data_IF_845251279183
#
_entry.id   IF_845251279183
#
_cell.length_a   1.000
_cell.length_b   1.000
_cell.length_c   1.000
_cell.angle_alpha   90.00
_cell.angle_beta   90.00
_cell.angle_gamma   90.00
#
_symmetry.space_group_name_H-M   'P 1'
#
loop_
_entity.id
_entity.type
_entity.pdbx_description
1 polymer ?
#
# COMPACT_ATOMS: atom_id res chain seq x y z
N UNK A 1 20.35 12.00 11.41
CA UNK A 1 20.71 11.50 9.98
C UNK A 1 20.44 13.22 8.87
N UNK A 2 21.35 13.45 7.82
CA UNK A 2 21.35 14.74 7.32
C UNK A 2 19.95 14.90 6.49
N UNK A 3 19.70 16.45 6.63
CA UNK A 3 18.12 16.38 5.71
C UNK A 3 18.35 16.30 4.49
N UNK A 4 18.04 15.43 3.29
CA UNK A 4 17.86 15.78 2.72
C UNK A 4 17.91 17.10 1.51
N UNK A 5 18.62 17.36 0.83
CA UNK A 5 18.84 18.85 0.02
C UNK A 5 17.00 18.99 -0.47
N UNK A 6 16.98 20.33 -0.17
CA UNK A 6 15.72 20.63 -0.78
C UNK A 6 15.01 21.02 -2.38
N UNK A 7 16.56 20.81 -2.98
CA UNK A 7 16.54 21.25 -3.91
C UNK A 7 16.36 20.29 -5.43
N UNK A 8 15.80 19.19 -5.47
CA UNK A 8 15.48 18.69 -6.59
C UNK A 8 14.20 17.82 -6.83
N UNK A 9 12.98 18.43 -6.49
CA UNK A 9 11.90 17.89 -7.16
C UNK A 9 11.50 18.57 -8.52
N UNK A 10 11.75 17.49 -9.41
CA UNK A 10 11.07 18.05 -10.72
C UNK A 10 9.22 18.25 -10.63
N UNK A 11 9.08 18.94 -11.71
CA UNK A 11 7.61 19.49 -11.66
C UNK A 11 6.57 18.47 -11.54
N UNK A 12 7.05 17.04 -12.44
CA UNK A 12 6.41 15.64 -12.40
C UNK A 12 6.14 14.82 -11.13
N UNK A 13 6.46 15.28 -10.01
CA UNK A 13 6.31 14.16 -8.80
C UNK A 13 5.38 14.75 -8.43
N UNK A 14 4.26 15.73 -8.23
CA UNK A 14 3.58 16.14 -7.68
C UNK A 14 2.07 15.00 -7.34
N UNK A 15 1.63 14.76 -6.13
CA UNK A 15 1.18 13.74 -6.02
C UNK A 15 -0.07 13.86 -5.45
N UNK A 16 -1.39 13.71 -6.39
CA UNK A 16 -2.77 13.55 -6.38
C UNK A 16 -3.54 12.92 -4.93
N UNK A 17 -4.09 13.49 -4.16
CA UNK A 17 -4.76 13.02 -2.85
C UNK A 17 -6.74 13.10 -3.28
N UNK A 18 -7.33 12.25 -3.33
CA UNK A 18 -8.22 12.14 -2.79
C UNK A 18 -9.06 12.37 -1.36
N UNK A 19 -8.94 13.67 -1.34
CA UNK A 19 -9.05 14.40 -0.39
C UNK A 19 -10.57 14.05 0.55
N UNK A 20 -11.51 13.56 -0.25
CA UNK A 20 -12.72 12.65 -0.06
C UNK A 20 -12.76 11.32 0.06
N UNK A 21 -12.14 10.42 0.26
CA UNK A 21 -12.36 9.36 0.23
C UNK A 21 -11.52 8.35 2.24
N UNK A 22 -12.62 7.55 2.71
CA UNK A 22 -12.27 7.20 3.69
C UNK A 22 -13.32 7.75 4.95
N UNK A 23 -13.48 7.19 5.84
CA UNK A 23 -14.36 7.49 6.92
C UNK A 23 -14.20 8.83 7.87
N UNK A 24 -12.98 9.07 8.06
CA UNK A 24 -12.48 10.26 8.85
C UNK A 24 -12.07 11.80 7.42
N UNK A 25 -12.82 11.39 5.96
CA UNK A 25 -12.34 12.58 5.04
C UNK A 25 -12.98 13.83 5.70
N UNK A 26 -13.02 14.90 5.52
CA UNK A 26 -11.46 14.91 4.67
C UNK A 26 -10.55 15.71 6.25
N UNK A 27 -10.75 15.86 6.95
CA UNK A 27 -10.17 16.01 7.85
C UNK A 27 -8.86 15.19 8.25
N UNK A 28 -9.13 14.11 8.25
CA UNK A 28 -7.91 13.54 8.53
C UNK A 28 -6.95 13.45 7.43
N UNK A 29 -7.51 12.78 6.41
CA UNK A 29 -6.59 13.44 4.73
C UNK A 29 -5.56 14.36 4.74
N UNK A 30 -6.76 15.62 4.81
CA UNK A 30 -6.33 16.57 4.61
C UNK A 30 -4.79 17.24 5.60
N UNK A 31 -4.77 16.84 7.36
CA UNK A 31 -3.73 16.83 8.41
C UNK A 31 -2.73 15.96 7.79
N UNK A 32 -3.30 14.82 7.15
CA UNK A 32 -1.92 13.61 6.94
C UNK A 32 -1.03 14.28 5.25
N UNK A 33 -1.64 14.85 4.30
CA UNK A 33 -1.57 15.60 3.38
C UNK A 33 -0.35 16.69 3.94
N UNK A 34 -0.86 17.65 5.13
CA UNK A 34 -0.13 18.75 5.46
C UNK A 34 1.26 18.35 6.35
N UNK A 35 0.81 17.08 7.06
CA UNK A 35 2.43 16.71 7.23
C UNK A 35 3.30 16.14 6.83
N UNK A 36 2.62 15.50 5.13
CA UNK A 36 3.48 14.86 4.31
C UNK A 36 4.12 15.88 3.88
N UNK A 37 3.79 17.37 3.25
CA UNK A 37 4.29 18.24 2.70
C UNK A 37 5.36 18.85 3.21
N UNK A 38 4.80 19.20 5.04
CA UNK A 38 6.05 19.60 6.07
C UNK A 38 7.18 19.10 6.14
N UNK A 39 6.62 17.50 6.08
CA UNK A 39 8.04 16.43 6.35
C UNK A 39 8.72 16.20 5.57
N UNK A 40 8.38 15.97 4.52
CA UNK A 40 9.05 15.29 2.92
C UNK A 40 9.40 16.50 1.44
N UNK A 41 8.42 17.37 1.77
CA UNK A 41 8.32 18.40 0.82
C UNK A 41 8.09 18.04 -0.41
N UNK A 42 6.97 16.82 -0.53
CA UNK A 42 6.11 16.35 -1.95
C UNK A 42 5.54 17.55 -2.31
N UNK A 43 5.10 17.97 -3.68
CA UNK A 43 4.20 18.67 -3.99
C UNK A 43 3.03 17.75 -3.80
N UNK A 44 1.96 18.54 -3.33
CA UNK A 44 0.41 17.53 -3.39
C UNK A 44 -0.76 18.91 -3.72
N UNK A 45 -1.18 17.83 -4.20
CA UNK A 45 -2.41 18.06 -4.91
C UNK A 45 -4.16 17.73 -4.84
N UNK A 46 -5.27 18.11 -3.24
CA UNK A 46 -6.01 17.91 -2.65
C UNK A 46 -7.23 17.48 -3.77
N UNK A 47 -7.63 17.04 -3.84
CA UNK A 47 -8.91 16.63 -5.14
C UNK A 47 -9.90 16.30 -3.95
N UNK A 48 -11.04 16.92 -4.60
CA UNK A 48 -12.33 17.19 -3.60
C UNK A 48 -13.07 18.41 -3.81
N UNK A 49 -14.01 18.17 -3.17
CA UNK A 49 -14.95 19.60 -2.83
C UNK A 49 -14.00 21.14 -2.05
N UNK A 50 -13.55 21.62 -2.94
CA UNK A 50 -12.82 22.56 -3.15
C UNK A 50 -13.41 23.53 -1.28
N UNK A 51 -14.78 23.98 -1.33
CA UNK A 51 -14.65 25.12 0.27
C UNK A 51 -14.44 24.04 1.80
N UNK A 52 -14.80 22.73 1.25
CA UNK A 52 -14.65 21.83 2.53
C UNK A 52 -13.36 21.66 2.63
N UNK A 53 -12.25 21.55 1.23
CA UNK A 53 -10.45 21.59 1.56
C UNK A 53 -10.34 22.98 2.28
N UNK A 54 -10.56 23.44 1.44
CA UNK A 54 -9.71 24.77 1.96
C UNK A 54 -10.27 25.63 3.50
N UNK A 55 -11.91 24.85 4.00
CA UNK A 55 -11.29 24.53 5.23
C UNK A 55 -10.51 24.34 6.48
N UNK A 56 -10.44 23.02 6.00
CA UNK A 56 -9.49 22.40 6.50
C UNK A 56 -7.86 22.72 6.55
N UNK A 57 -7.87 23.42 5.51
CA UNK A 57 -6.66 23.61 5.58
C UNK A 57 -6.13 25.20 6.18
N UNK A 58 -7.04 25.88 6.01
CA UNK A 58 -7.33 26.94 6.93
C UNK A 58 -6.81 26.64 8.47
N UNK A 59 -7.67 25.56 9.04
CA UNK A 59 -7.42 25.18 10.49
C UNK A 59 -6.17 24.61 10.79
N UNK A 60 -5.33 24.06 9.42
CA UNK A 60 -3.65 23.47 9.39
C UNK A 60 -2.98 24.60 9.25
N UNK A 61 -3.42 25.51 8.54
CA UNK A 61 -2.45 26.62 8.46
C UNK A 61 -1.47 26.48 7.30
N UNK A 62 -2.24 25.55 5.93
CA UNK A 62 -1.58 25.38 4.78
C UNK A 62 -2.21 25.58 4.22
N UNK A 63 -2.42 26.68 3.82
CA UNK A 63 -3.15 26.78 2.24
C UNK A 63 -2.78 27.01 0.88
N UNK A 64 -1.28 27.02 1.54
CA UNK A 64 -0.29 26.94 0.29
C UNK A 64 -0.75 25.76 -0.32
N UNK A 65 -1.07 24.57 0.13
CA UNK A 65 -1.65 23.34 -0.93
C UNK A 65 -2.38 23.56 -2.07
N UNK A 66 -2.38 23.06 -3.08
CA UNK A 66 -3.22 23.22 -3.87
C UNK A 66 -4.10 22.25 -3.76
N UNK A 67 -5.29 22.92 -4.74
CA UNK A 67 -7.23 22.13 -4.25
C UNK A 67 -7.49 22.13 -5.93
N UNK A 68 -7.49 20.59 -6.09
CA UNK A 68 -8.16 20.89 -7.46
C UNK A 68 -9.72 20.11 -7.14
N UNK A 69 -10.48 20.80 -7.81
CA UNK A 69 -12.09 20.67 -7.15
C UNK A 69 -12.70 19.42 -7.96
N UNK A 70 -13.71 18.73 -6.99
CA UNK A 70 -14.45 17.80 -7.89
C UNK A 70 -15.79 17.92 -6.83
N UNK A 71 -16.62 17.70 -7.25
CA UNK A 71 -18.11 17.63 -6.73
C UNK A 71 -18.90 16.33 -5.91
N UNK A 72 -18.35 15.13 -6.98
CA UNK A 72 -19.07 13.93 -6.70
C UNK A 72 -17.72 13.34 -5.51
N UNK A 73 -18.98 12.48 -4.75
CA UNK A 73 -17.52 11.35 -4.12
C UNK A 73 -17.77 9.79 -3.74
N UNK A 74 -17.38 9.07 -4.20
CA UNK A 74 -18.09 7.68 -4.22
C UNK A 74 -17.65 7.02 -3.31
N UNK A 75 -18.70 6.58 -2.96
CA UNK A 75 -19.20 6.15 -1.33
C UNK A 75 -18.36 4.52 -0.95
N UNK A 76 -18.61 3.88 0.30
CA UNK A 76 -17.59 3.26 0.50
C UNK A 76 -18.78 1.99 0.29
N UNK A 77 -20.28 2.23 0.23
CA UNK A 77 -20.94 0.89 -0.21
C UNK A 77 -21.11 1.14 -1.68
N UNK A 78 -20.82 1.96 -2.24
CA UNK A 78 -21.47 2.06 -3.58
C UNK A 78 -20.62 0.60 -4.66
N UNK A 79 -21.74 0.02 -5.71
CA UNK A 79 -20.64 -1.24 -6.31
C UNK A 79 -19.36 -0.61 -7.11
N UNK A 80 -18.29 -0.61 -6.82
CA UNK A 80 -17.10 -0.17 -7.47
C UNK A 80 -16.99 0.56 -9.03
N UNK A 81 -17.40 -0.61 -9.78
CA UNK A 81 -17.29 -0.54 -11.37
C UNK A 81 -18.29 0.45 -11.87
N UNK A 82 -19.67 0.19 -11.18
CA UNK A 82 -20.98 1.12 -11.45
C UNK A 82 -20.41 2.39 -10.84
N UNK A 83 -20.10 2.82 -9.53
CA UNK A 83 -19.90 4.17 -9.19
C UNK A 83 -19.24 4.85 -10.00
N UNK A 84 -17.45 4.68 -10.54
CA UNK A 84 -16.66 4.88 -11.01
C UNK A 84 -17.31 5.42 -12.28
N UNK A 85 -18.09 4.59 -12.87
CA UNK A 85 -18.52 4.96 -14.29
C UNK A 85 -19.26 6.26 -14.40
N UNK A 86 -20.54 6.36 -13.38
CA UNK A 86 -21.74 7.35 -13.17
C UNK A 86 -20.93 8.23 -13.01
N UNK A 87 -19.82 8.28 -11.54
CA UNK A 87 -19.75 9.85 -11.08
C UNK A 87 -18.54 10.58 -12.15
N UNK A 88 -18.90 11.11 -13.00
CA UNK A 88 -17.63 11.07 -13.95
C UNK A 88 -16.39 12.36 -12.93
N UNK A 89 -17.35 13.43 -12.35
CA UNK A 89 -16.45 14.63 -11.26
C UNK A 89 -16.27 13.72 -9.62
N UNK A 90 -16.07 12.55 -9.51
CA UNK A 90 -15.85 12.14 -8.01
C UNK A 90 -14.11 12.96 -8.10
N UNK A 91 -13.89 12.78 -6.69
CA UNK A 91 -12.21 12.78 -6.62
C UNK A 91 -11.71 11.68 -6.84
N UNK A 92 -12.11 10.44 -6.79
CA UNK A 92 -11.20 9.40 -7.15
C UNK A 92 -10.95 9.67 -9.01
N UNK A 93 -12.21 9.68 -9.45
CA UNK A 93 -11.49 9.87 -11.15
C UNK A 93 -10.91 11.22 -11.27
N UNK A 94 -11.36 12.39 -10.73
CA UNK A 94 -10.38 13.58 -11.09
C UNK A 94 -8.80 13.43 -10.25
N UNK A 95 -8.36 12.46 -9.34
CA UNK A 95 -7.32 12.18 -8.89
C UNK A 95 -6.48 11.62 -10.39
N UNK A 96 -7.42 10.25 -10.61
CA UNK A 96 -6.47 9.31 -11.03
C UNK A 96 -6.82 10.18 -12.89
N UNK A 97 -7.39 10.79 -13.17
CA UNK A 97 -6.83 12.05 -14.71
C UNK A 97 -5.45 12.50 -14.40
N UNK A 98 -5.20 13.36 -13.08
CA UNK A 98 -4.00 14.39 -13.12
C UNK A 98 -3.22 13.33 -13.35
N UNK A 99 -3.48 11.68 -12.68
CA UNK A 99 -1.81 11.05 -13.57
C UNK A 99 -1.64 10.80 -14.57
N UNK A 100 -2.92 10.43 -15.27
CA UNK A 100 -2.61 10.05 -16.60
C UNK A 100 -2.94 11.14 -17.74
N UNK A 101 -2.82 12.22 -17.05
CA UNK A 101 -2.51 13.65 -17.95
C UNK A 101 -1.25 13.75 -17.36
N UNK A 102 -0.56 13.44 -16.81
CA UNK A 102 0.85 13.54 -16.38
C UNK A 102 1.01 14.94 -15.65
N UNK A 103 -0.16 15.24 -15.01
CA UNK A 103 0.30 16.33 -13.97
C UNK A 103 0.62 15.72 -12.28
N UNK A 104 0.02 14.35 -12.09
CA UNK A 104 0.52 14.39 -11.24
C UNK A 104 1.58 13.19 -11.54
N UNK A 105 2.23 12.38 -10.84
CA UNK A 105 2.78 11.16 -10.62
C UNK A 105 2.31 9.76 -9.91
N UNK A 106 1.57 10.09 -9.05
CA UNK A 106 0.69 9.56 -7.93
C UNK A 106 -0.59 9.93 -7.79
N UNK A 107 -1.27 8.71 -7.43
CA UNK A 107 -2.55 9.05 -6.63
C UNK A 107 -2.47 8.18 -5.14
N UNK A 108 -3.47 8.79 -4.52
CA UNK A 108 -3.47 8.34 -3.25
C UNK A 108 -5.11 8.20 -2.52
N UNK A 109 -5.36 7.20 -2.04
CA UNK A 109 -7.28 7.32 -1.50
C UNK A 109 -7.36 6.15 -0.23
N UNK A 110 -7.85 6.57 0.58
CA UNK A 110 -8.69 6.08 1.77
C UNK A 110 -10.09 5.62 1.29
N UNK A 111 -10.67 5.78 -0.06
CA UNK A 111 -12.08 5.15 -0.50
C UNK A 111 -12.15 4.53 -0.64
N UNK A 112 -13.31 3.71 -1.34
CA UNK A 112 -13.63 2.33 -1.64
C UNK A 112 -12.62 1.46 -2.76
N UNK A 113 -11.80 0.74 -2.14
CA UNK A 113 -10.72 0.50 -3.07
C UNK A 113 -10.84 -0.53 -4.13
N UNK A 114 -12.25 -0.82 -4.15
CA UNK A 114 -12.22 -1.86 -5.68
C UNK A 114 -12.59 -0.60 -6.83
N UNK A 115 -13.30 0.74 -5.90
CA UNK A 115 -13.30 1.56 -6.88
C UNK A 115 -11.96 2.15 -7.41
N UNK A 116 -11.17 2.53 -6.41
CA UNK A 116 -10.16 2.91 -6.84
C UNK A 116 -9.26 2.07 -7.65
N UNK A 117 -9.21 0.48 -7.77
CA UNK A 117 -8.58 -0.25 -8.90
C UNK A 117 -9.39 -0.54 -10.14
N UNK A 118 -10.49 -0.25 -10.20
CA UNK A 118 -11.29 -0.42 -11.33
C UNK A 118 -10.95 1.18 -12.19
N UNK A 119 -10.85 2.02 -11.33
CA UNK A 119 -10.65 3.66 -11.74
C UNK A 119 -8.85 3.80 -12.21
N UNK A 120 -8.12 2.75 -11.67
CA UNK A 120 -6.81 2.87 -12.01
C UNK A 120 -6.85 1.80 -13.23
N UNK A 121 -7.51 0.82 -13.53
CA UNK A 121 -7.79 0.03 -14.56
C UNK A 121 -7.88 0.84 -16.10
N UNK A 122 -9.02 1.64 -15.56
CA UNK A 122 -9.90 2.45 -16.37
C UNK A 122 -9.12 3.81 -17.01
N UNK A 123 -8.77 4.13 -16.22
CA UNK A 123 -8.01 5.50 -16.44
C UNK A 123 -6.45 5.54 -16.63
N UNK A 124 -5.22 4.59 -16.33
CA UNK A 124 -4.09 4.53 -15.91
C UNK A 124 -3.62 3.70 -16.75
N UNK A 125 -4.93 2.64 -16.97
CA UNK A 125 -4.48 1.01 -17.87
C UNK A 125 -2.84 0.03 -17.02
N UNK A 126 -3.05 -0.73 -17.65
CA UNK A 126 -2.23 -1.47 -17.54
C UNK A 126 -0.51 -1.44 -17.90
N UNK A 127 1.02 -1.66 -16.94
CA UNK A 127 1.75 -1.49 -17.72
C UNK A 127 1.35 -2.93 -19.21
N UNK A 128 2.61 -3.06 -20.04
CA UNK A 128 2.90 -3.66 -20.89
C UNK A 128 3.21 -5.15 -20.40
N UNK A 129 2.56 -6.19 -20.85
CA UNK A 129 2.91 -7.28 -20.45
C UNK A 129 2.38 -7.86 -19.36
N UNK A 130 1.44 -6.94 -18.41
CA UNK A 130 0.86 -7.49 -17.30
C UNK A 130 -0.80 -7.77 -17.67
N UNK A 131 -0.88 -8.70 -17.52
CA UNK A 131 -2.57 -9.19 -17.18
C UNK A 131 -3.28 -8.56 -16.36
N UNK A 132 -3.06 -9.16 -15.02
CA UNK A 132 -3.57 -8.45 -13.32
C UNK A 132 -2.82 -7.20 -12.68
N UNK A 133 -2.88 -6.41 -12.63
CA UNK A 133 -2.57 -5.40 -11.31
C UNK A 133 -2.77 -6.09 -9.67
N UNK A 134 -1.74 -5.70 -9.25
CA UNK A 134 -1.94 -6.66 -7.74
C UNK A 134 -2.10 -5.73 -6.83
N UNK A 135 -2.29 -6.31 -5.72
CA UNK A 135 -2.37 -5.10 -3.98
C UNK A 135 -0.91 -5.55 -3.32
N UNK A 136 -0.03 -4.83 -3.31
CA UNK A 136 1.19 -4.92 -2.71
C UNK A 136 1.40 -4.90 -0.72
N UNK A 137 1.30 -5.32 0.16
CA UNK A 137 1.52 -5.03 1.60
C UNK A 137 3.17 -5.29 1.67
N UNK A 138 3.42 -4.31 2.55
CA UNK A 138 4.84 -4.74 3.26
C UNK A 138 4.08 -4.87 4.48
N UNK A 139 4.46 -6.26 5.40
CA UNK A 139 4.58 -6.32 6.57
C UNK A 139 6.20 -6.64 7.24
N UNK A 140 5.56 -6.33 8.91
CA UNK A 140 6.96 -5.57 9.30
C UNK A 140 7.53 -7.28 9.77
N UNK A 141 8.47 -7.23 9.74
CA UNK A 141 8.55 -8.85 10.38
C UNK A 141 10.46 -8.55 11.52
N UNK A 142 10.79 -9.54 12.20
CA UNK A 142 11.69 -10.03 13.23
C UNK A 142 13.29 -9.43 12.62
N UNK A 143 12.64 -10.37 11.75
CA UNK A 143 13.89 -10.49 10.08
C UNK A 143 14.12 -9.00 9.13
N UNK A 144 13.13 -8.35 9.02
CA UNK A 144 12.79 -7.21 8.37
C UNK A 144 11.59 -7.63 7.23
N UNK A 145 11.29 -6.11 6.93
CA UNK A 145 9.76 -5.77 6.00
C UNK A 145 10.11 -7.07 4.96
N UNK A 146 9.16 -7.73 4.40
CA UNK A 146 8.19 -8.66 3.73
C UNK A 146 7.59 -8.11 2.69
N UNK A 147 7.55 -8.84 1.19
CA UNK A 147 6.08 -8.12 0.67
C UNK A 147 5.00 -9.41 0.59
N UNK A 148 3.79 -8.94 0.57
CA UNK A 148 3.05 -9.89 0.25
C UNK A 148 2.32 -9.53 -1.11
N UNK A 149 2.04 -10.02 -1.85
CA UNK A 149 1.51 -9.80 -3.00
C UNK A 149 0.26 -11.13 -3.70
N UNK A 150 -0.75 -11.05 -4.22
CA UNK A 150 -1.79 -10.58 -4.39
C UNK A 150 -2.36 -10.17 -2.83
N UNK A 151 -2.66 -8.81 -2.28
CA UNK A 151 -2.91 -8.61 -0.69
C UNK A 151 -4.72 -8.34 -0.85
N UNK A 152 -5.13 -8.75 -2.12
CA UNK A 152 -6.72 -8.35 -2.36
C UNK A 152 -7.22 -8.01 -3.51
N UNK A 153 -6.67 -7.79 -4.74
CA UNK A 153 -7.25 -7.31 -5.89
C UNK A 153 -7.75 -8.62 -6.63
N UNK A 154 -7.39 -9.64 -6.52
CA UNK A 154 -7.60 -10.75 -7.77
C UNK A 154 -7.79 -11.93 -6.75
N UNK A 155 -9.29 -12.31 -6.71
CA UNK A 155 -9.61 -13.69 -6.08
C UNK A 155 -9.72 -14.94 -7.07
N UNK A 156 -9.40 -14.82 -8.14
CA UNK A 156 -9.34 -15.94 -9.31
C UNK A 156 -8.16 -15.46 -9.78
N UNK A 157 -7.19 -16.55 -9.65
CA UNK A 157 -5.90 -16.35 -10.32
C UNK A 157 -5.73 -17.44 -11.10
N UNK A 158 -4.78 -17.32 -12.46
CA UNK A 158 -4.30 -18.51 -13.26
C UNK A 158 -2.59 -18.46 -12.90
N UNK A 159 -2.20 -19.34 -13.03
CA UNK A 159 -0.33 -19.41 -12.59
C UNK A 159 0.09 -18.57 -12.91
N UNK A 160 0.01 -17.68 -14.33
CA UNK A 160 0.72 -16.79 -15.16
C UNK A 160 0.74 -15.76 -13.91
N UNK A 161 -0.66 -15.45 -13.47
CA UNK A 161 -0.90 -14.25 -12.78
C UNK A 161 -0.10 -14.26 -11.64
N UNK A 162 0.26 -15.31 -11.01
CA UNK A 162 1.06 -15.42 -9.72
C UNK A 162 2.40 -15.24 -10.26
N UNK A 163 2.52 -15.65 -11.57
CA UNK A 163 3.80 -15.37 -11.67
C UNK A 163 4.48 -13.77 -12.04
N UNK A 164 3.58 -13.18 -12.69
CA UNK A 164 3.78 -11.79 -12.55
C UNK A 164 3.59 -10.99 -11.32
N UNK A 165 2.76 -11.37 -10.52
CA UNK A 165 2.69 -10.86 -9.28
C UNK A 165 4.50 -11.13 -8.50
N UNK A 166 4.70 -12.62 -8.80
CA UNK A 166 6.21 -12.29 -8.22
C UNK A 166 7.36 -11.43 -8.88
N UNK A 167 7.07 -11.28 -10.18
CA UNK A 167 8.09 -10.38 -10.62
C UNK A 167 7.63 -8.50 -9.90
N UNK A 168 6.06 -8.26 -10.22
CA UNK A 168 6.18 -7.29 -9.41
C UNK A 168 6.88 -6.96 -8.18
N UNK A 169 6.61 -8.39 -7.13
CA UNK A 169 7.16 -8.14 -5.83
C UNK A 169 8.38 -8.19 -5.52
N UNK A 170 9.12 -9.02 -6.45
CA UNK A 170 10.66 -8.59 -6.87
C UNK A 170 11.01 -7.15 -6.94
N UNK A 171 10.47 -6.44 -7.31
CA UNK A 171 10.81 -5.30 -8.44
C UNK A 171 10.53 -4.38 -7.53
N UNK A 172 9.22 -4.50 -6.54
CA UNK A 172 9.22 -3.85 -5.64
C UNK A 172 9.71 -3.64 -4.20
N UNK A 173 10.26 -4.92 -4.24
CA UNK A 173 10.98 -5.35 -2.76
C UNK A 173 12.45 -4.99 -3.27
N UNK A 174 12.98 -5.23 -4.09
CA UNK A 174 14.15 -4.55 -4.68
C UNK A 174 14.64 -2.99 -4.78
N UNK A 175 13.64 -2.19 -5.29
CA UNK A 175 13.22 -0.60 -5.58
C UNK A 175 13.29 0.14 -3.91
N UNK A 176 12.23 -0.54 -3.20
CA UNK A 176 11.57 -0.16 -2.10
C UNK A 176 12.20 -0.32 -0.59
N UNK A 177 12.45 -1.53 -0.64
CA UNK A 177 13.36 -2.18 0.74
C UNK A 177 14.26 -2.57 0.83
N UNK A 178 15.04 -2.37 -0.97
CA UNK A 178 16.63 -2.05 -1.38
C UNK A 178 17.19 -3.87 -0.72
N UNK A 179 16.25 -4.38 -1.39
CA UNK A 179 17.04 -5.86 -1.54
C UNK A 179 17.53 -6.01 -2.44
N UNK A 180 18.40 -6.56 -3.07
CA UNK A 180 19.60 -6.73 -4.17
C UNK A 180 19.00 -7.66 -4.79
N UNK A 181 18.51 -9.25 -3.85
CA UNK A 181 18.38 -10.19 -5.15
C UNK A 181 16.88 -10.61 -3.54
N UNK A 182 15.69 -10.08 -4.49
CA UNK A 182 14.78 -10.69 -3.17
C UNK A 182 14.56 -12.54 -3.38
N UNK A 183 14.46 -12.69 -2.20
CA UNK A 183 14.01 -14.62 -2.50
C UNK A 183 12.29 -14.60 -2.60
N UNK A 184 11.85 -15.28 -3.89
CA UNK A 184 10.48 -15.57 -4.15
C UNK A 184 9.81 -16.94 -3.65
N UNK A 185 8.55 -16.91 -3.10
CA UNK A 185 8.04 -17.97 -2.91
C UNK A 185 6.76 -17.89 -3.34
N UNK A 186 6.21 -18.93 -3.10
CA UNK A 186 4.62 -19.12 -3.42
C UNK A 186 3.66 -19.52 -2.29
N UNK A 187 3.31 -19.30 -1.72
CA UNK A 187 2.30 -19.57 -0.12
C UNK A 187 1.32 -20.86 -0.31
N UNK A 188 2.07 -21.68 0.03
CA UNK A 188 1.24 -23.01 0.31
C UNK A 188 0.97 -23.81 1.33
N UNK A 189 -0.09 -25.01 1.99
CA UNK A 189 -0.11 -25.76 2.86
C UNK A 189 0.97 -26.04 3.46
N UNK A 190 2.21 -26.49 2.29
CA UNK A 190 3.43 -27.16 2.76
C UNK A 190 4.44 -26.72 2.21
N UNK A 191 5.72 -27.29 2.33
CA UNK A 191 6.90 -27.28 1.79
C UNK A 191 7.44 -27.72 0.96
N UNK A 192 6.84 -28.98 0.55
CA UNK A 192 6.75 -30.37 -0.61
C UNK A 192 6.44 -29.49 -2.07
N UNK A 193 6.98 -30.21 -2.61
CA UNK A 193 5.98 -29.51 -3.97
C UNK A 193 5.26 -30.09 -4.26
N UNK A 194 4.64 -31.33 -3.75
CA UNK A 194 3.37 -32.21 -4.21
C UNK A 194 2.18 -31.72 -3.59
N UNK A 195 2.39 -30.65 -2.52
CA UNK A 195 1.57 -29.70 -1.21
C UNK A 195 0.81 -28.33 -2.16
N UNK A 196 -0.04 -27.89 -1.45
CA UNK A 196 -1.28 -26.85 -2.29
C UNK A 196 -2.03 -27.42 -3.56
N UNK A 197 -2.68 -26.44 -3.89
CA UNK A 197 -3.59 -26.49 -4.76
C UNK A 197 -3.00 -26.79 -6.19
N UNK A 198 -3.98 -26.77 -7.13
CA UNK A 198 -3.16 -26.79 -8.73
C UNK A 198 -2.53 -25.51 -9.05
N UNK A 199 -3.27 -24.47 -8.49
CA UNK A 199 -2.79 -22.96 -8.72
C UNK A 199 -1.75 -22.99 -8.13
N UNK A 200 -0.65 -23.67 -6.84
CA UNK A 200 -0.10 -23.04 -6.21
C UNK A 200 1.26 -23.99 -6.93
N UNK A 201 0.83 -25.39 -7.22
CA UNK A 201 1.71 -26.44 -7.75
C UNK A 201 2.47 -26.06 -9.30
N UNK A 202 1.53 -25.27 -10.09
CA UNK A 202 1.43 -25.04 -11.46
C UNK A 202 1.88 -24.02 -11.49
N UNK A 203 2.58 -22.98 -10.44
CA UNK A 203 2.56 -21.95 -10.18
C UNK A 203 4.16 -22.06 -9.93
N UNK A 204 4.36 -23.14 -9.39
CA UNK A 204 5.77 -23.13 -8.22
C UNK A 204 6.67 -23.71 -9.71
N UNK A 205 5.86 -24.49 -10.62
CA UNK A 205 6.87 -25.22 -11.85
C UNK A 205 6.90 -23.88 -12.77
N UNK A 206 6.57 -22.80 -13.08
CA UNK A 206 6.63 -21.78 -13.24
C UNK A 206 7.41 -20.86 -13.23
N UNK A 207 7.59 -20.86 -11.79
CA UNK A 207 8.56 -20.32 -11.10
C UNK A 207 10.33 -20.53 -11.34
N UNK A 208 9.79 -21.85 -11.13
CA UNK A 208 11.51 -22.82 -11.71
C UNK A 208 12.18 -22.86 -13.15
N UNK A 209 11.11 -21.89 -14.08
CA UNK A 209 11.61 -21.06 -15.36
C UNK A 209 11.86 -20.00 -15.57
N UNK A 210 12.48 -19.18 -14.39
CA UNK A 210 12.11 -17.55 -14.34
C UNK A 210 13.80 -17.60 -14.27
N UNK A 211 13.98 -16.72 -13.97
CA UNK A 211 14.92 -16.04 -13.25
C UNK A 211 15.23 -15.69 -12.16
N UNK A 212 14.24 -15.48 -11.50
CA UNK A 212 13.84 -15.10 -9.85
C UNK A 212 14.69 -15.98 -9.14
N UNK A 213 14.95 -15.57 -8.21
CA UNK A 213 15.17 -16.40 -6.94
C UNK A 213 14.00 -16.88 -6.02
N UNK A 214 13.63 -18.31 -6.84
CA UNK A 214 13.02 -18.81 -6.06
C UNK A 214 13.25 -19.76 -4.94
N UNK A 215 12.39 -19.52 -3.90
CA UNK A 215 12.78 -20.71 -3.10
C UNK A 215 11.89 -21.85 -2.74
N UNK A 216 11.04 -22.21 -3.42
CA UNK A 216 9.43 -22.80 -3.13
C UNK A 216 8.52 -22.70 -2.64
N UNK A 217 7.55 -23.65 -2.13
CA UNK A 217 6.39 -23.05 -0.94
C UNK A 217 6.93 -23.03 0.08
N UNK A 218 5.93 -21.99 0.70
CA UNK A 218 6.01 -21.31 1.76
C UNK A 218 4.64 -21.41 2.56
N UNK A 219 5.05 -21.60 4.28
CA UNK A 219 4.13 -21.85 4.97
C UNK A 219 3.77 -20.57 5.78
N UNK A 220 2.50 -20.26 6.11
CA UNK A 220 2.16 -19.60 7.02
C UNK A 220 3.29 -18.84 8.13
N UNK A 221 4.21 -20.15 8.78
CA UNK A 221 4.87 -19.20 9.46
C UNK A 221 6.33 -19.13 9.11
N UNK A 222 6.69 -18.97 7.93
CA UNK A 222 7.71 -19.00 7.34
C UNK A 222 7.87 -17.37 6.61
N UNK A 223 6.94 -16.05 7.24
CA UNK A 223 6.67 -14.91 6.89
C UNK A 223 7.61 -13.80 8.17
N UNK A 224 7.52 -14.98 9.51
CA UNK A 224 8.61 -14.77 10.56
C UNK A 224 9.89 -14.81 10.57
N UNK A 225 10.28 -15.66 9.81
CA UNK A 225 11.31 -16.41 10.32
C UNK A 225 12.44 -16.35 9.31
N UNK A 226 12.42 -15.08 8.18
CA UNK A 226 13.13 -14.50 6.93
C UNK A 226 13.78 -15.66 6.10
N UNK A 227 12.57 -16.66 6.02
CA UNK A 227 12.93 -17.59 4.51
C UNK A 227 12.75 -16.97 3.07
N UNK A 228 11.67 -16.18 3.22
CA UNK A 228 11.38 -15.27 1.73
C UNK A 228 11.51 -13.96 1.84
N UNK A 229 11.92 -13.14 0.96
CA UNK A 229 11.19 -11.52 0.97
C UNK A 229 10.40 -11.05 0.19
N UNK A 230 9.63 -11.63 -0.92
CA UNK A 230 8.53 -11.69 -1.80
C UNK A 230 7.45 -13.13 -1.28
N UNK A 231 6.41 -13.16 -0.69
CA UNK A 231 5.27 -14.17 -0.63
C UNK A 231 4.05 -14.08 -1.50
N UNK A 232 3.73 -15.18 -2.61
CA UNK A 232 3.13 -14.46 -3.74
C UNK A 232 1.71 -15.68 -3.42
N UNK A 233 0.85 -15.22 -3.69
CA UNK A 233 -0.73 -16.09 -3.62
C UNK A 233 -1.77 -15.44 -4.22
N UNK A 234 -2.76 -15.66 -4.59
CA UNK A 234 -3.80 -14.98 -5.13
C UNK A 234 -4.71 -13.86 -3.92
N UNK A 235 -5.48 -13.49 -4.30
CA UNK A 235 -6.06 -11.79 -3.35
C UNK A 235 -7.04 -12.48 -2.06
N UNK A 236 -7.44 -13.77 -2.75
CA UNK A 236 -8.43 -14.26 -1.09
C UNK A 236 -7.64 -14.83 -0.50
N UNK A 237 -6.49 -15.36 -0.69
CA UNK A 237 -5.23 -15.82 0.42
C UNK A 237 -4.68 -14.71 1.66
N UNK A 238 -3.72 -13.57 0.51
CA UNK A 238 -3.56 -12.38 0.57
C UNK A 238 -4.24 -11.63 1.41
N UNK A 239 -5.41 -11.77 1.18
CA UNK A 239 -6.82 -10.62 1.89
C UNK A 239 -6.75 -11.65 3.57
N UNK A 240 -7.05 -12.42 3.38
CA UNK A 240 -7.20 -12.91 4.42
C UNK A 240 -5.83 -13.18 5.62
N UNK A 241 -4.64 -13.61 5.14
CA UNK A 241 -3.87 -13.19 5.84
C UNK A 241 -3.23 -12.02 6.33
N UNK A 242 -2.97 -10.85 5.55
CA UNK A 242 -3.21 -9.53 6.02
C UNK A 242 -4.27 -9.24 7.21
N UNK A 243 -5.72 -9.35 7.14
CA UNK A 243 -7.00 -9.16 7.75
C UNK A 243 -6.33 -9.94 9.19
N UNK A 244 -5.64 -11.34 9.31
CA UNK A 244 -5.96 -12.34 10.77
C UNK A 244 -4.55 -11.62 11.01
N UNK A 245 -3.44 -10.87 10.49
CA UNK A 245 -2.00 -10.35 10.81
C UNK A 245 -2.40 -9.29 11.52
N UNK A 246 -3.44 -8.02 10.97
CA UNK A 246 -3.73 -7.05 11.62
C UNK A 246 -4.30 -7.31 12.63
N UNK A 247 -5.33 -7.94 12.25
CA UNK A 247 -6.44 -8.41 13.97
C UNK A 247 -5.39 -8.87 15.18
N UNK A 248 -4.67 -9.93 14.81
CA UNK A 248 -3.81 -10.64 15.88
C UNK A 248 -2.60 -9.38 16.49
N UNK A 249 -2.14 -8.72 15.21
CA UNK A 249 -1.43 -7.41 16.43
C UNK A 249 -1.80 -7.03 17.20
N UNK A 250 -3.72 -6.42 16.51
CA UNK A 250 -4.40 -5.94 17.50
C UNK A 250 -4.61 -6.15 19.16
N UNK A 251 -5.31 -7.48 18.57
CA UNK A 251 -5.51 -8.37 19.62
C UNK A 251 -4.23 -8.72 21.25
N UNK A 252 -2.90 -8.45 20.37
CA UNK A 252 -1.50 -8.73 21.42
C UNK A 252 -1.62 -7.18 22.41
N UNK A 253 -1.49 -6.62 21.46
CA UNK A 253 -1.58 -5.47 22.12
C UNK A 253 -2.27 -5.01 22.86
N UNK A 254 -3.68 -5.51 22.73
CA UNK A 254 -4.79 -5.72 24.05
C UNK A 254 -4.99 -6.51 25.14
N UNK A 255 -4.29 -7.64 24.59
CA UNK A 255 -3.97 -8.63 25.97
C UNK A 255 -2.54 -8.13 26.78
N UNK A 256 -1.66 -7.45 26.24
CA UNK A 256 -0.50 -7.02 27.17
C UNK A 256 -1.07 -5.75 28.19
N UNK A 257 -2.27 -5.12 27.40
CA UNK A 257 -2.51 -3.61 28.09
C UNK A 257 -3.20 -4.35 29.05
N UNK A 258 -4.37 -5.52 28.48
CA UNK A 258 -4.96 -5.87 29.78
C UNK A 258 -4.28 -6.51 31.39
N UNK A 259 -2.96 -7.16 31.09
CA UNK A 259 -1.99 -7.22 32.14
C UNK A 259 -1.42 -6.86 32.61
N UNK A 260 -1.12 -5.24 32.12
CA UNK A 260 -0.28 -4.69 32.87
C UNK A 260 -1.57 -4.02 33.95
N UNK A 261 -2.64 -3.52 33.36
CA UNK A 261 -3.48 -2.91 33.85
C UNK A 261 -3.87 -3.84 35.42
N UNK A 262 -4.21 -4.94 35.77
CA UNK A 262 -4.41 -5.59 36.44
C UNK A 262 -3.66 -5.47 38.00
N UNK A 263 -2.05 -5.27 37.87
CA UNK A 263 -0.61 -5.08 38.59
C UNK A 263 -0.48 -3.26 38.84
N UNK A 264 -0.31 -2.97 39.80
CA UNK A 264 0.66 -1.48 40.40
C UNK A 264 1.87 -2.08 40.02
N UNK A 265 2.53 -2.85 40.24
CA UNK A 265 3.81 -3.26 39.40
C UNK A 265 3.86 -3.50 38.19
N UNK A 266 3.30 -4.07 37.58
CA UNK A 266 3.39 -4.02 36.13
C UNK A 266 2.73 -2.71 35.38
N UNK A 267 2.17 -1.76 36.12
CA UNK A 267 2.26 -0.05 35.36
C UNK A 267 3.47 0.38 35.65
N UNK A 268 4.23 -0.14 37.09
CA UNK A 268 4.97 0.57 37.03
C UNK A 268 6.65 0.03 36.34
N UNK A 269 6.02 -1.08 35.81
CA UNK A 269 7.14 -1.88 34.88
C UNK A 269 6.86 -1.47 33.67
N UNK A 270 5.71 -1.11 33.19
CA UNK A 270 5.65 -0.61 32.11
C UNK A 270 6.05 0.75 31.60
N UNK A 271 5.57 2.03 32.74
CA UNK A 271 5.91 3.39 32.71
C UNK A 271 7.33 3.30 32.45
N UNK A 272 8.70 2.24 33.20
CA UNK A 272 9.74 2.42 32.81
C UNK A 272 10.03 1.45 31.14
N UNK A 273 9.85 0.73 30.83
CA UNK A 273 9.42 0.21 29.91
C UNK A 273 8.98 0.79 28.98
N UNK A 274 8.24 2.00 28.95
CA UNK A 274 7.53 2.33 27.71
C UNK A 274 8.23 2.67 26.55
N UNK A 275 9.53 2.76 27.03
CA UNK A 275 9.62 3.29 25.22
C UNK A 275 10.32 2.22 24.43
N UNK A 276 10.47 0.72 25.09
CA UNK A 276 10.67 -0.49 24.46
C UNK A 276 8.99 -0.22 23.95
N UNK A 277 7.86 -0.42 24.58
CA UNK A 277 6.87 -0.67 24.03
C UNK A 277 6.28 0.06 23.07
N UNK A 278 6.62 0.88 23.24
CA UNK A 278 6.25 2.28 22.03
C UNK A 278 7.21 1.94 20.30
N UNK A 279 8.02 1.55 20.56
CA UNK A 279 8.88 1.17 19.30
C UNK A 279 8.52 -0.41 18.79
N UNK A 280 8.12 -1.08 19.98
CA UNK A 280 7.36 -2.30 19.21
C UNK A 280 5.94 -1.75 18.84
N UNK A 281 5.28 -1.16 19.34
CA UNK A 281 3.94 -0.75 18.66
C UNK A 281 4.02 0.04 17.12
N UNK A 282 5.07 0.70 17.25
CA UNK A 282 5.14 1.25 16.28
C UNK A 282 6.00 0.40 14.50
N UNK A 283 6.43 -0.29 15.53
CA UNK A 283 7.20 -1.52 14.37
C UNK A 283 5.94 -2.44 14.06
N UNK A 284 4.94 -3.03 14.62
CA UNK A 284 3.85 -4.01 14.15
C UNK A 284 2.64 -2.77 13.64
N UNK A 285 2.93 -1.61 13.51
CA UNK A 285 1.73 -0.73 13.25
C UNK A 285 1.92 -0.69 11.43
N UNK A 286 0.74 -1.15 10.93
CA UNK A 286 0.59 -1.70 9.31
C UNK A 286 0.89 0.20 8.65
N UNK A 287 -0.03 1.02 10.04
CA UNK A 287 -0.11 2.64 8.81
C UNK A 287 1.47 3.53 8.84
N UNK A 288 2.46 2.62 9.21
CA UNK A 288 3.86 3.22 9.40
C UNK A 288 4.65 2.87 7.91
N UNK A 289 4.27 1.63 7.30
CA UNK A 289 4.21 1.21 5.79
C UNK A 289 3.71 2.10 4.60
N UNK A 290 2.35 2.66 4.81
CA UNK A 290 1.95 3.88 4.39
C UNK A 290 1.00 3.09 3.02
N UNK A 291 0.24 2.43 3.53
CA UNK A 291 -0.68 1.92 2.74
C UNK A 291 0.05 0.48 1.80
N UNK A 292 -1.60 0.63 0.91
CA UNK A 292 -1.23 -0.72 -0.11
C UNK A 292 -1.13 -0.28 -1.81
N UNK A 293 0.18 -0.13 -2.03
CA UNK A 293 0.79 -0.02 -3.61
C UNK A 293 -0.11 -0.92 -4.48
N UNK A 294 -1.05 -0.27 -5.23
CA UNK A 294 -1.67 -1.11 -6.55
C UNK A 294 -0.39 -1.24 -7.99
N UNK A 295 0.34 -2.26 -7.73
CA UNK A 295 1.30 -2.54 -9.07
C UNK A 295 0.96 -2.96 -10.35
N UNK A 296 1.58 -2.89 -11.13
CA UNK A 296 1.13 -3.38 -12.62
C UNK A 296 -0.07 -2.29 -13.72
N UNK A 297 -0.11 -1.31 -12.73
CA UNK A 297 -0.82 -0.12 -13.10
C UNK A 297 -0.04 0.96 -13.57
N UNK A 298 0.32 1.37 -14.44
CA UNK A 298 0.73 2.91 -15.00
C UNK A 298 0.34 4.34 -14.06
N UNK A 299 1.87 4.47 -13.43
CA UNK A 299 1.71 5.68 -12.31
C UNK A 299 1.77 5.38 -11.50
N UNK A 300 1.82 5.96 -10.14
CA UNK A 300 1.71 5.57 -8.75
C UNK A 300 0.77 5.41 -8.10
N UNK A 301 -0.22 4.26 -7.77
CA UNK A 301 -1.48 4.04 -6.92
C UNK A 301 -1.04 3.56 -5.99
N UNK A 302 -1.39 4.53 -4.55
CA UNK A 302 -1.62 3.97 -3.34
C UNK A 302 -3.26 3.93 -2.53
N UNK A 303 -3.19 2.78 -2.00
CA UNK A 303 -4.53 2.18 -1.41
C UNK A 303 -4.70 2.22 -0.13
N UNK A 304 -5.47 3.46 0.88
CA UNK A 304 -5.29 3.28 2.06
C UNK A 304 -6.64 2.66 2.77
N UNK A 305 -6.37 2.22 3.77
CA UNK A 305 -8.04 1.47 4.92
C UNK A 305 -8.46 2.81 4.85
N UNK A 306 -10.38 2.37 5.12
CA UNK A 306 -11.14 3.64 5.22
C UNK A 306 -11.13 4.40 6.45
N UNK A 307 -10.40 3.50 7.36
CA UNK A 307 -9.72 4.36 8.83
C UNK A 307 -8.53 4.77 8.87
N UNK A 308 -8.26 4.94 7.67
CA UNK A 308 -6.82 5.60 8.18
C UNK A 308 -6.92 6.83 8.79
N UNK A 309 -5.90 7.67 9.81
CA UNK A 309 -5.73 8.67 10.44
C UNK A 309 -4.80 9.54 9.36
N UNK A 310 -4.26 10.64 9.87
CA UNK A 310 -3.36 11.66 9.45
C UNK A 310 -2.13 10.93 9.63
N UNK A 311 -1.38 9.89 10.38
CA UNK A 311 -0.19 9.75 10.03
C UNK A 311 -0.19 8.85 9.16
N UNK A 312 -1.44 7.53 8.88
CA UNK A 312 -1.22 6.27 8.09
C UNK A 312 -1.01 7.43 6.82
N UNK A 313 -2.42 8.40 6.12
CA UNK A 313 -2.29 9.11 5.28
C UNK A 313 -0.95 10.02 4.61
N UNK A 314 -0.04 10.76 5.93
CA UNK A 314 1.22 11.30 5.34
C UNK A 314 2.01 9.76 5.13
N UNK A 315 2.10 8.80 5.51
CA UNK A 315 3.03 7.60 5.39
C UNK A 315 2.48 7.14 3.77
N UNK A 316 1.53 6.61 3.53
CA UNK A 316 0.85 6.90 2.45
C UNK A 316 1.20 7.15 1.12
N UNK A 317 1.18 9.00 1.43
CA UNK A 317 2.19 9.55 0.14
C UNK A 317 3.15 9.89 0.29
N UNK A 318 4.22 9.35 1.45
CA UNK A 318 5.58 9.14 1.52
C UNK A 318 5.62 7.79 0.39
N UNK A 319 4.70 6.80 0.65
CA UNK A 319 5.18 5.37 -0.16
C UNK A 319 5.05 5.70 -1.78
N UNK A 320 3.55 6.84 -2.14
CA UNK A 320 3.24 7.43 -3.48
C UNK A 320 4.48 7.48 -4.20
N UNK A 321 5.26 8.80 -3.15
CA UNK A 321 6.22 9.57 -4.02
C UNK A 321 7.41 8.45 -4.41
N UNK A 322 7.55 7.58 -3.07
CA UNK A 322 9.00 6.95 -3.09
C UNK A 322 8.74 5.53 -4.89
N UNK A 323 7.29 5.32 -4.88
CA UNK A 323 7.15 4.67 -6.04
C UNK A 323 7.63 4.87 -7.46
N UNK A 324 7.06 6.21 -7.70
CA UNK A 324 7.76 7.72 -8.83
C UNK A 324 9.15 7.15 -8.79
N UNK A 325 9.63 8.33 -7.64
CA UNK A 325 11.38 8.32 -7.32
C UNK A 325 11.64 7.33 -7.78
N UNK A 326 12.14 6.19 -7.14
CA UNK A 326 12.79 5.06 -6.96
C UNK A 326 12.61 4.08 -8.30
N UNK A 327 11.46 4.64 -9.89
CA UNK A 327 11.41 3.81 -10.04
C UNK A 327 10.94 2.27 -10.36
N UNK A 328 9.36 2.03 -9.67
CA UNK A 328 9.37 0.87 -9.67
C UNK A 328 8.17 0.48 -11.08
N UNK A 329 7.55 1.54 -11.15
CA UNK A 329 7.00 1.22 -12.58
C UNK A 329 7.52 0.52 -14.00
N UNK A 330 8.83 1.49 -14.23
CA UNK A 330 9.98 1.34 -14.88
C UNK A 330 10.96 -0.21 -15.03
N UNK A 331 10.59 -0.71 -13.34
CA UNK A 331 11.56 -1.62 -13.44
C UNK A 331 10.29 -2.59 -13.62
N UNK A 332 9.21 -2.99 -13.09
CA UNK A 332 8.36 -4.00 -13.68
C UNK A 332 8.14 -3.79 -14.90
N UNK A 333 8.20 -2.81 -15.93
CA UNK A 333 7.52 -2.90 -17.34
C UNK A 333 8.91 -3.43 -18.11
N UNK A 334 10.07 -3.70 -17.39
CA UNK A 334 11.41 -4.06 -17.43
C UNK A 334 11.60 -5.93 -17.88
N UNK A 335 10.87 -6.40 -16.49
CA UNK A 335 11.19 -7.82 -16.63
C UNK A 335 9.56 -8.16 -16.63
N UNK A 336 9.21 -8.08 -17.05
CA UNK A 336 7.36 -8.53 -18.27
C UNK A 336 7.78 -8.21 -19.38
N UNK A 337 8.33 -7.41 -19.98
CA UNK A 337 9.01 -7.48 -21.65
C UNK A 337 10.19 -8.63 -22.08
#
# INVERSE_FOLDING_TARGET
MPRPDAHFFLPSMKIAVDAMGGDHAPGEVVRGAVHAFREFGFPIVLVGREDVIREELRRAKAEELEVQHASEVVEMYEAPGVAFRKKKDSSLRVGLNLVAEGKASSFVSAGNSGAVMAGALMVLRKIRGIDRPAITATIPTPTGPIVLIDAGANVDCRPEHLVQFGWMGEAYARKILGIPRPRVGVVSIGEEDTKGTDLTRETAALFRKTDLSFVGNLEGRDFFIGKADVFVCDGFVGNVILKTMEGMATALVDFLREEILKSQMAKVGALLAGGAIRRVKTRLDYAEYGGAPLLGVKGGVVICHGSSDARAMKNAIRSAGSLHRDGVEEEIAKVVT
#
